data_IF_695942883518
#
_entry.id   IF_695942883518
#
_cell.length_a   1.000
_cell.length_b   1.000
_cell.length_c   1.000
_cell.angle_alpha   90.00
_cell.angle_beta   90.00
_cell.angle_gamma   90.00
#
_symmetry.space_group_name_H-M   'P 1'
#
loop_
_entity.id
_entity.type
_entity.pdbx_description
1 polymer ?
#
# COMPACT_ATOMS: atom_id res chain seq x y z
N UNK A 1 -11.60 2.69 -7.04
CA UNK A 1 -12.70 3.61 -6.82
C UNK A 1 -11.83 3.98 -5.58
N UNK A 2 -11.84 5.26 -5.72
CA UNK A 2 -10.79 6.00 -4.11
C UNK A 2 -12.27 6.07 -3.08
N UNK A 3 -11.39 5.87 -2.26
CA UNK A 3 -12.86 5.67 -0.75
C UNK A 3 -12.43 6.20 -0.32
N UNK A 4 -13.24 7.20 0.05
CA UNK A 4 -13.22 8.82 0.90
C UNK A 4 -13.03 8.23 2.73
N UNK A 5 -12.52 8.38 2.96
CA UNK A 5 -12.25 7.55 4.38
C UNK A 5 -10.95 7.97 5.16
N UNK A 6 -10.97 8.10 6.67
CA UNK A 6 -9.77 8.74 7.15
C UNK A 6 -9.26 7.43 7.53
N UNK A 7 -9.88 6.32 7.98
CA UNK A 7 -8.98 5.69 9.16
C UNK A 7 -9.07 4.06 8.05
N UNK A 8 -8.32 3.04 8.53
CA UNK A 8 -7.95 1.89 7.62
C UNK A 8 -9.39 0.84 8.20
N UNK A 9 -10.18 1.22 9.36
CA UNK A 9 -11.61 0.35 9.70
C UNK A 9 -12.55 1.08 8.77
N UNK A 10 -12.81 2.36 8.86
CA UNK A 10 -13.57 2.70 7.72
C UNK A 10 -13.10 2.04 6.31
N UNK A 11 -12.49 2.12 6.19
CA UNK A 11 -11.61 1.42 4.93
C UNK A 11 -12.07 -0.01 4.61
N UNK A 12 -11.73 -0.65 5.73
CA UNK A 12 -12.71 -1.86 5.41
C UNK A 12 -13.86 -2.13 5.37
N UNK A 13 -14.78 -1.30 6.20
CA UNK A 13 -16.21 -1.45 6.68
C UNK A 13 -16.47 -1.07 5.10
N UNK A 14 -16.16 -0.39 4.40
CA UNK A 14 -16.30 0.32 3.46
C UNK A 14 -15.94 -0.40 1.60
N UNK A 15 -15.41 -1.23 2.18
CA UNK A 15 -15.10 -2.25 1.05
C UNK A 15 -16.62 -3.42 0.57
N UNK A 16 -16.50 -3.67 -0.71
CA UNK A 16 -17.54 -4.76 -1.46
C UNK A 16 -17.19 -6.30 -0.54
N UNK A 17 -18.26 -6.86 -0.42
CA UNK A 17 -18.41 -7.99 0.33
C UNK A 17 -17.34 -9.10 -0.26
N UNK A 18 -17.00 -9.07 -1.48
CA UNK A 18 -16.40 -10.08 -2.29
C UNK A 18 -14.99 -9.24 -2.29
N UNK A 19 -14.77 -8.57 -1.75
CA UNK A 19 -13.50 -8.07 -1.58
C UNK A 19 -12.38 -7.74 -0.25
N UNK A 20 -14.06 -7.83 0.89
CA UNK A 20 -12.90 -7.82 2.30
C UNK A 20 -11.90 -8.88 2.54
N UNK A 21 -12.48 -10.03 2.54
CA UNK A 21 -11.55 -11.12 2.81
C UNK A 21 -9.97 -10.88 2.46
N UNK A 22 -10.08 -10.59 0.77
CA UNK A 22 -8.79 -10.64 0.23
C UNK A 22 -7.74 -9.54 0.51
N UNK A 23 -8.30 -8.24 0.96
CA UNK A 23 -7.97 -6.78 1.31
C UNK A 23 -7.40 -7.06 2.63
N UNK A 24 -8.18 -7.67 3.21
CA UNK A 24 -8.01 -8.02 5.39
C UNK A 24 -7.02 -8.73 4.67
N UNK A 25 -6.45 -10.05 4.26
CA UNK A 25 -5.09 -10.99 4.59
C UNK A 25 -4.28 -10.23 3.68
N UNK A 26 -4.61 -9.30 2.46
CA UNK A 26 -3.24 -8.52 2.13
C UNK A 26 -3.12 -7.55 3.42
N UNK A 27 -3.40 -7.01 3.57
CA UNK A 27 -3.34 -6.09 5.00
C UNK A 27 -2.23 -6.50 6.09
N UNK A 28 -2.78 -7.70 6.72
CA UNK A 28 -2.50 -8.10 7.51
C UNK A 28 -1.01 -8.66 7.26
N UNK A 29 -0.67 -9.67 5.78
CA UNK A 29 0.64 -10.27 5.71
C UNK A 29 2.27 -9.14 5.33
N UNK A 30 1.21 -7.84 4.51
CA UNK A 30 1.87 -6.82 4.98
C UNK A 30 2.34 -6.32 6.12
N UNK A 31 1.63 -5.80 7.24
CA UNK A 31 2.00 -5.70 8.17
C UNK A 31 2.50 -6.12 8.84
N UNK A 32 2.41 -7.70 8.79
CA UNK A 32 3.09 -8.74 9.70
C UNK A 32 4.97 -8.74 9.06
N UNK A 33 5.20 -8.35 8.03
CA UNK A 33 6.20 -8.39 7.09
C UNK A 33 7.08 -7.03 7.23
N UNK A 34 5.99 -5.83 7.47
CA UNK A 34 6.67 -4.18 7.40
C UNK A 34 7.30 -4.23 8.66
N UNK A 35 8.67 -3.89 8.02
CA UNK A 35 9.23 -3.31 9.28
C UNK A 35 9.24 -2.64 10.06
N UNK A 36 10.52 -2.41 11.51
CA UNK A 36 9.79 -1.08 12.41
C UNK A 36 10.26 0.04 11.44
N UNK A 37 10.01 1.24 11.71
CA UNK A 37 10.11 2.94 11.21
C UNK A 37 9.05 2.87 10.00
N UNK A 38 8.10 2.45 9.49
CA UNK A 38 6.99 2.56 8.60
C UNK A 38 5.71 3.09 9.70
N UNK A 39 5.12 3.87 8.62
CA UNK A 39 3.60 4.14 9.38
C UNK A 39 2.57 3.56 8.53
N UNK A 40 1.51 3.44 8.93
CA UNK A 40 0.17 3.19 7.81
C UNK A 40 -0.60 4.31 8.01
N UNK A 41 -1.66 4.28 7.12
CA UNK A 41 -2.74 5.15 7.16
C UNK A 41 -3.17 5.64 5.38
N UNK A 42 -4.55 5.96 5.81
CA UNK A 42 -5.09 6.16 4.11
C UNK A 42 -4.42 7.48 3.88
N UNK A 43 -3.77 7.55 2.53
CA UNK A 43 -3.20 8.37 1.72
C UNK A 43 -4.11 8.42 0.43
N UNK A 44 -4.65 9.41 -0.12
CA UNK A 44 -5.39 9.43 -1.94
C UNK A 44 -6.39 8.46 -1.80
N UNK A 45 -7.22 8.17 -0.32
CA UNK A 45 -8.33 6.68 -0.42
C UNK A 45 -7.64 5.95 -0.66
N UNK A 46 -6.14 5.12 -0.46
CA UNK A 46 -5.96 3.86 -0.16
C UNK A 46 -5.46 3.41 1.15
N UNK A 47 -5.06 2.16 1.72
CA UNK A 47 -4.07 2.22 2.54
C UNK A 47 -2.43 2.24 2.07
N UNK A 48 -1.95 3.36 2.76
CA UNK A 48 -1.07 3.32 2.61
C UNK A 48 0.32 2.84 3.85
N UNK A 49 1.79 2.77 2.99
CA UNK A 49 2.74 1.86 3.98
C UNK A 49 3.79 2.61 3.71
N UNK A 50 4.30 3.80 4.67
CA UNK A 50 5.16 4.80 4.13
C UNK A 50 6.53 5.24 5.37
N UNK A 51 7.25 5.55 4.79
CA UNK A 51 8.19 6.25 5.58
C UNK A 51 7.59 7.38 6.34
N UNK A 52 7.42 8.15 7.50
CA UNK A 52 7.16 9.03 8.21
C UNK A 52 7.85 10.02 7.64
N UNK A 53 7.42 11.21 7.88
CA UNK A 53 8.66 13.15 8.01
C UNK A 53 9.43 12.44 8.82
N UNK A 54 9.10 11.90 9.42
CA UNK A 54 10.11 12.10 10.50
C UNK A 54 11.53 11.42 10.73
N UNK A 55 11.18 10.08 10.16
CA UNK A 55 12.19 9.19 9.48
C UNK A 55 12.72 9.64 8.50
N UNK A 56 12.27 10.61 7.54
CA UNK A 56 12.89 11.47 5.75
C UNK A 56 12.03 12.29 5.64
N UNK A 57 12.78 13.73 6.65
CA UNK A 57 11.69 14.95 6.74
C UNK A 57 11.74 15.76 4.99
N UNK A 58 12.47 14.86 4.43
CA UNK A 58 12.72 15.83 3.00
C UNK A 58 11.24 15.19 2.06
N UNK A 59 10.71 14.21 2.75
CA UNK A 59 9.51 13.65 1.89
C UNK A 59 9.06 12.88 0.19
N UNK A 60 8.64 13.21 0.16
CA UNK A 60 8.39 12.52 -1.23
C UNK A 60 8.49 13.45 -2.44
N UNK A 61 9.40 13.59 -3.60
CA UNK A 61 9.78 14.09 -4.54
C UNK A 61 9.82 15.88 -4.34
N UNK A 62 8.64 16.98 -4.91
CA UNK A 62 8.63 18.27 -5.29
C UNK A 62 7.39 18.45 -4.34
N UNK A 63 6.75 17.57 -3.35
CA UNK A 63 5.39 18.06 -2.52
C UNK A 63 5.34 18.29 -1.42
N UNK A 64 6.23 19.35 -0.63
CA UNK A 64 6.30 19.53 0.54
C UNK A 64 5.05 18.95 1.58
N UNK A 65 5.51 17.65 2.67
CA UNK A 65 5.03 17.29 3.04
C UNK A 65 4.25 16.11 3.29
N UNK A 66 4.67 15.64 2.27
CA UNK A 66 3.96 14.22 1.92
C UNK A 66 5.18 13.22 2.48
N UNK A 67 4.55 12.14 3.15
CA UNK A 67 5.59 11.12 3.44
C UNK A 67 6.19 10.32 2.27
N UNK A 68 7.23 9.40 2.45
CA UNK A 68 7.76 8.44 1.03
C UNK A 68 7.08 7.46 1.56
N UNK A 69 6.27 6.98 0.41
CA UNK A 69 5.40 5.93 0.10
C UNK A 69 6.51 4.89 -0.01
N UNK A 70 6.27 3.46 -0.07
CA UNK A 70 6.97 2.61 -0.19
C UNK A 70 5.43 1.56 -0.42
N UNK A 71 4.42 0.97 0.28
CA UNK A 71 3.39 -0.17 -0.42
C UNK A 71 2.43 1.14 -0.39
N UNK A 72 1.34 0.57 -1.54
CA UNK A 72 -0.44 0.80 -1.42
C UNK A 72 -1.23 0.16 -1.87
N UNK A 73 -2.30 -0.11 -0.91
CA UNK A 73 -3.30 -1.49 -1.06
C UNK A 73 -4.30 -0.58 -1.80
N UNK A 74 -5.01 -0.60 -2.97
CA UNK A 74 -6.30 -0.09 -2.94
C UNK A 74 -7.20 -0.92 -4.10
N UNK A 75 -9.01 -1.03 -3.33
CA UNK A 75 -9.58 -1.88 -4.14
C UNK A 75 -10.15 -1.01 -5.33
N UNK A 76 -9.58 -1.31 -6.54
CA UNK A 76 -10.31 -1.02 -7.73
C UNK A 76 -11.35 -1.24 -8.34
N UNK A 77 -11.98 -0.82 -9.22
CA UNK A 77 -13.73 -0.95 -9.47
C UNK A 77 -13.60 -2.37 -10.28
N UNK A 78 -12.51 -3.13 -10.96
CA UNK A 78 -12.02 -4.35 -11.13
C UNK A 78 -11.25 -5.50 -10.36
N UNK A 79 -10.45 -4.31 -9.67
CA UNK A 79 -9.49 -5.94 -8.67
C UNK A 79 -8.90 -5.37 -7.91
N UNK A 80 -8.27 -6.03 -6.98
CA UNK A 80 -6.92 -5.58 -5.81
C UNK A 80 -6.28 -5.08 -6.19
N UNK A 81 -5.49 -3.62 -6.30
CA UNK A 81 -4.01 -2.95 -6.93
C UNK A 81 -3.13 -3.24 -5.64
N UNK A 82 -2.41 -3.79 -5.59
CA UNK A 82 -1.01 -3.49 -4.97
C UNK A 82 0.07 -2.77 -5.63
N UNK A 83 0.48 -1.63 -5.37
CA UNK A 83 1.62 -0.79 -5.69
C UNK A 83 2.66 -0.84 -5.06
N UNK A 84 3.64 -0.99 -5.57
CA UNK A 84 5.32 -1.41 -4.99
C UNK A 84 6.19 -0.58 -5.76
N UNK A 85 6.49 0.27 -4.27
CA UNK A 85 7.59 1.48 -5.09
C UNK A 85 9.15 1.08 -4.86
N UNK A 86 9.28 0.07 -4.53
CA UNK A 86 10.85 -0.43 -4.44
C UNK A 86 10.97 -1.83 -5.38
N UNK A 87 9.87 -2.44 -5.39
CA UNK A 87 10.47 -3.85 -6.41
C UNK A 87 11.25 -4.34 -7.32
N UNK A 88 11.40 -2.98 -8.36
CA UNK A 88 11.62 -2.26 -8.90
C UNK A 88 13.51 -2.77 -9.01
N UNK A 89 13.30 -2.38 -7.54
CA UNK A 89 15.11 -1.88 -7.14
C UNK A 89 15.83 -3.20 -6.83
N UNK A 90 15.11 -4.59 -6.88
CA UNK A 90 15.99 -5.69 -6.44
C UNK A 90 15.70 -6.57 -7.98
N UNK A 91 16.43 -6.58 -8.78
CA UNK A 91 16.38 -7.62 -9.78
C UNK A 91 15.96 -8.89 -9.81
N UNK A 92 16.38 -9.45 -8.97
CA UNK A 92 16.11 -11.18 -8.38
C UNK A 92 14.65 -10.86 -8.46
N UNK A 93 14.43 -10.32 -7.40
CA UNK A 93 13.34 -10.52 -6.94
C UNK A 93 11.76 -9.62 -7.65
N UNK A 94 12.13 -8.53 -8.44
CA UNK A 94 11.26 -8.38 -9.27
C UNK A 94 11.44 -9.42 -10.68
N UNK A 95 12.00 -10.46 -11.23
CA UNK A 95 12.03 -10.93 -12.23
C UNK A 95 11.27 -12.17 -11.45
N UNK A 96 11.58 -12.56 -10.52
CA UNK A 96 10.67 -13.66 -9.57
C UNK A 96 9.75 -13.24 -10.01
N UNK A 97 8.70 -12.01 -9.15
CA UNK A 97 7.77 -12.04 -8.74
C UNK A 97 6.90 -11.84 -10.89
N UNK A 98 7.40 -11.09 -11.72
CA UNK A 98 6.80 -11.37 -12.84
C UNK A 98 6.59 -12.50 -13.66
N UNK A 99 7.83 -13.57 -13.00
CA UNK A 99 7.67 -14.94 -13.71
C UNK A 99 6.28 -16.09 -12.83
N UNK A 100 6.36 -15.39 -11.36
CA UNK A 100 5.37 -16.29 -10.92
C UNK A 100 4.31 -15.51 -11.27
N UNK A 101 4.04 -14.33 -11.65
CA UNK A 101 2.38 -13.46 -11.76
C UNK A 101 1.97 -13.41 -13.32
N UNK A 102 2.98 -13.16 -14.24
CA UNK A 102 2.25 -13.58 -15.73
C UNK A 102 1.73 -14.29 -16.17
N UNK A 103 0.61 -13.64 -16.53
CA UNK A 103 -0.88 -14.15 -16.70
C UNK A 103 -0.67 -15.05 -18.40
#
# INVERSE_FOLDING_TARGET
>A
MLIEVETIEEYMAALPENRKEAVERLHQVIVEQLPAGFEIGILGGMINYYVPLTAYPDGYHCTPGEPLPFLALASQKAHIALYHMGIYMDQELNDWFVAAYQA
#
